data_IF_189445890442
#
_entry.id   IF_189445890442
#
_cell.length_a   1.000
_cell.length_b   1.000
_cell.length_c   1.000
_cell.angle_alpha   90.00
_cell.angle_beta   90.00
_cell.angle_gamma   90.00
#
_symmetry.space_group_name_H-M   'P 1'
#
loop_
_entity.id
_entity.type
_entity.pdbx_description
1 polymer ?
#
# COMPACT_ATOMS: atom_id res chain seq x y z
N UNK A 1 -15.19 0.93 -14.25
CA UNK A 1 -14.59 -0.27 -14.91
C UNK A 1 -13.38 -0.31 -15.91
N UNK A 2 -12.54 -0.27 -15.66
CA UNK A 2 -11.14 -0.51 -16.16
C UNK A 2 -9.90 -1.02 -15.36
N UNK A 3 -8.83 -0.89 -16.43
CA UNK A 3 -7.72 -1.33 -15.86
C UNK A 3 -6.73 0.09 -15.29
N UNK A 4 -6.07 -0.10 -13.98
CA UNK A 4 -5.35 0.91 -13.36
C UNK A 4 -4.05 0.51 -13.57
N UNK A 5 -3.25 0.50 -14.08
CA UNK A 5 -1.43 0.45 -14.44
C UNK A 5 -0.90 1.68 -14.44
N UNK A 6 -0.10 1.76 -13.86
CA UNK A 6 1.12 2.80 -13.69
C UNK A 6 1.34 2.96 -15.39
N UNK A 7 1.32 4.67 -16.18
CA UNK A 7 1.50 4.90 -16.78
C UNK A 7 2.70 3.80 -17.70
N UNK A 8 3.68 4.06 -17.58
CA UNK A 8 5.07 3.78 -17.76
C UNK A 8 5.76 1.84 -18.01
N UNK A 9 4.51 1.25 -17.07
CA UNK A 9 3.72 0.32 -17.39
C UNK A 9 3.59 -0.11 -18.33
N UNK A 10 2.01 0.31 -18.13
CA UNK A 10 1.11 0.35 -19.37
C UNK A 10 1.25 0.48 -20.93
N UNK A 11 2.68 1.66 -21.00
CA UNK A 11 3.10 2.63 -22.23
C UNK A 11 3.80 0.90 -22.92
N UNK A 12 4.98 0.46 -21.79
CA UNK A 12 5.55 -0.46 -22.28
C UNK A 12 5.38 -1.89 -22.61
N UNK A 13 4.47 -2.37 -21.94
CA UNK A 13 3.27 -3.54 -22.14
C UNK A 13 2.93 -3.03 -23.77
N UNK A 14 1.85 -1.73 -24.10
CA UNK A 14 1.09 -1.33 -25.35
C UNK A 14 3.11 -1.03 -26.90
N UNK A 15 3.80 -0.99 -26.31
CA UNK A 15 4.70 -0.67 -27.11
C UNK A 15 5.33 -2.18 -27.66
N UNK A 16 5.51 -2.99 -26.37
CA UNK A 16 5.78 -4.50 -26.80
C UNK A 16 4.69 -5.44 -27.61
N UNK A 17 3.36 -5.43 -27.06
CA UNK A 17 2.66 -5.68 -28.33
C UNK A 17 2.41 -5.26 -29.80
N UNK A 18 2.27 -4.05 -29.95
CA UNK A 18 2.86 -2.81 -31.13
C UNK A 18 3.88 -3.85 -31.84
N UNK A 19 5.14 -4.04 -31.32
CA UNK A 19 6.07 -4.43 -31.78
C UNK A 19 6.14 -5.57 -32.22
N UNK A 20 6.09 -6.93 -31.74
CA UNK A 20 5.44 -8.52 -32.06
C UNK A 20 4.42 -8.28 -32.91
N UNK A 21 3.65 -7.84 -33.06
CA UNK A 21 2.08 -7.36 -34.15
C UNK A 21 3.20 -7.25 -35.46
N UNK A 22 3.87 -6.14 -35.41
CA UNK A 22 4.37 -5.34 -36.88
C UNK A 22 5.52 -6.08 -37.07
N UNK A 23 6.20 -7.02 -36.20
CA UNK A 23 7.47 -7.64 -36.48
C UNK A 23 6.38 -8.85 -37.91
N UNK A 24 5.57 -9.54 -36.58
CA UNK A 24 5.57 -10.82 -37.03
C UNK A 24 4.27 -10.81 -38.43
N UNK A 25 3.70 -9.70 -38.47
CA UNK A 25 2.48 -9.83 -39.85
C UNK A 25 3.38 -8.62 -40.94
N UNK A 26 3.71 -9.03 -42.54
CA UNK A 26 4.47 -8.81 -43.23
C UNK A 26 4.05 -7.48 -43.33
N UNK A 27 2.38 -7.47 -44.15
CA UNK A 27 1.98 -6.56 -44.35
C UNK A 27 1.64 -5.05 -43.34
N UNK A 28 1.74 -5.30 -42.12
CA UNK A 28 1.33 -4.40 -40.81
C UNK A 28 2.71 -3.33 -41.20
N UNK A 29 2.10 -1.66 -41.04
CA UNK A 29 2.97 -0.48 -41.01
C UNK A 29 2.76 0.07 -40.01
N UNK A 30 1.81 0.38 -38.90
CA UNK A 30 1.35 0.86 -38.13
C UNK A 30 0.69 0.29 -37.15
N UNK A 31 0.63 0.10 -35.57
CA UNK A 31 0.36 -0.19 -34.57
C UNK A 31 -0.02 1.52 -33.69
N UNK A 32 -1.46 1.39 -33.33
CA UNK A 32 -1.84 1.95 -32.13
C UNK A 32 -2.50 1.37 -31.33
N UNK A 33 -2.22 1.55 -29.45
CA UNK A 33 -2.89 1.30 -29.19
C UNK A 33 -3.60 2.38 -28.32
N UNK A 34 -5.08 2.21 -27.61
CA UNK A 34 -5.90 3.36 -27.11
C UNK A 34 -6.63 2.63 -25.47
N UNK A 35 -6.22 3.13 -24.94
CA UNK A 35 -6.99 3.00 -23.26
C UNK A 35 -8.56 3.38 -23.06
N UNK A 36 -9.13 1.98 -22.55
CA UNK A 36 -10.38 2.48 -22.41
C UNK A 36 -10.59 2.51 -21.11
N UNK A 37 -11.04 3.66 -20.50
CA UNK A 37 -11.35 4.46 -19.21
C UNK A 37 -12.15 3.79 -18.19
N UNK A 38 -12.36 3.99 -17.38
CA UNK A 38 -13.55 3.47 -16.16
C UNK A 38 -15.28 3.92 -16.82
N UNK A 39 -15.79 3.28 -15.83
CA UNK A 39 -17.04 3.93 -16.75
C UNK A 39 -17.73 4.88 -15.22
N UNK A 40 -18.57 5.42 -15.76
CA UNK A 40 -19.14 5.36 -17.16
C UNK A 40 -18.98 6.24 -18.25
N UNK A 41 -17.39 6.96 -18.01
CA UNK A 41 -17.36 7.84 -19.03
C UNK A 41 -16.44 7.55 -20.22
N UNK A 42 -16.03 6.18 -20.29
CA UNK A 42 -15.45 5.22 -21.28
C UNK A 42 -14.22 6.41 -22.24
N UNK A 43 -13.60 7.14 -21.34
CA UNK A 43 -13.04 8.12 -22.23
C UNK A 43 -11.40 6.92 -23.07
N UNK A 44 -11.71 7.24 -24.16
CA UNK A 44 -10.21 6.46 -25.17
C UNK A 44 -9.16 7.42 -25.60
N UNK A 45 -8.55 6.86 -24.98
CA UNK A 45 -7.29 7.96 -24.69
C UNK A 45 -5.90 6.95 -25.12
N UNK A 46 -5.12 7.40 -26.15
CA UNK A 46 -4.19 6.56 -27.19
C UNK A 46 -2.74 7.12 -26.30
N UNK A 47 -2.44 5.43 -25.98
CA UNK A 47 -1.14 5.51 -25.41
C UNK A 47 -0.15 5.61 -25.99
N UNK A 48 -0.12 4.58 -26.87
CA UNK A 48 1.35 4.61 -28.16
C UNK A 48 1.38 4.22 -29.90
N UNK A 49 1.61 5.00 -30.55
CA UNK A 49 1.59 4.52 -31.68
C UNK A 49 3.51 4.22 -32.11
N UNK A 50 3.64 3.04 -32.70
CA UNK A 50 4.64 2.61 -33.67
C UNK A 50 4.22 2.48 -35.24
N UNK A 51 5.62 3.06 -35.70
CA UNK A 51 5.69 2.88 -37.12
C UNK A 51 6.97 1.67 -38.07
N UNK A 52 6.50 0.79 -38.15
CA UNK A 52 7.67 0.52 -38.67
C UNK A 52 7.99 0.70 -40.61
N UNK A 53 9.33 0.73 -40.47
CA UNK A 53 10.28 1.26 -41.72
C UNK A 53 9.71 0.41 -42.96
N UNK A 54 9.76 0.45 -43.86
CA UNK A 54 9.64 -0.30 -45.50
C UNK A 54 10.84 -1.42 -44.97
N UNK A 55 11.85 -1.10 -45.10
CA UNK A 55 12.85 -2.32 -44.67
C UNK A 55 12.77 -3.28 -43.22
N UNK A 56 11.70 -2.64 -42.12
CA UNK A 56 10.86 -3.73 -41.27
C UNK A 56 12.26 -3.65 -40.14
N UNK A 57 13.13 -2.67 -40.32
CA UNK A 57 14.24 -2.98 -39.05
C UNK A 57 14.21 -1.83 -38.09
N UNK A 58 13.56 -1.46 -38.48
CA UNK A 58 13.39 -0.51 -36.86
C UNK A 58 11.84 0.32 -37.25
N UNK A 59 11.85 0.81 -35.49
CA UNK A 59 10.02 0.92 -35.36
C UNK A 59 10.43 2.40 -34.34
N UNK A 60 9.69 3.50 -35.18
CA UNK A 60 9.60 4.85 -34.80
C UNK A 60 8.47 4.99 -34.06
N UNK A 61 8.56 5.83 -32.44
CA UNK A 61 7.54 5.50 -31.37
C UNK A 61 7.35 7.28 -31.42
N UNK A 62 6.03 7.34 -31.54
CA UNK A 62 5.50 8.86 -31.60
C UNK A 62 4.02 8.97 -31.30
N UNK A 63 3.10 9.66 -30.97
CA UNK A 63 2.10 10.33 -31.10
C UNK A 63 2.11 11.43 -32.12
N UNK A 64 1.02 10.87 -33.51
CA UNK A 64 0.44 11.88 -34.18
C UNK A 64 0.35 13.55 -33.87
N UNK A 65 0.42 14.43 -34.36
CA UNK A 65 0.88 15.63 -33.83
C UNK A 65 -1.13 16.14 -33.41
N UNK A 66 -2.16 15.45 -34.77
CA UNK A 66 -3.40 16.16 -34.03
C UNK A 66 -3.96 14.60 -34.14
N UNK A 67 -4.58 14.82 -33.37
CA UNK A 67 -5.93 13.43 -32.94
C UNK A 67 -6.67 13.79 -31.69
N UNK A 68 -8.13 13.82 -31.65
CA UNK A 68 -8.83 13.85 -30.70
C UNK A 68 -8.38 12.48 -29.77
N UNK A 69 -8.06 11.81 -30.04
CA UNK A 69 -7.88 10.37 -28.78
C UNK A 69 -6.51 10.84 -27.87
N UNK A 70 -5.61 11.81 -28.01
CA UNK A 70 -3.98 12.38 -27.42
C UNK A 70 -4.69 12.92 -25.96
N UNK A 71 -4.19 12.69 -25.29
CA UNK A 71 -4.35 13.63 -23.79
C UNK A 71 -5.00 14.56 -23.97
N UNK A 72 -6.51 14.77 -23.01
CA UNK A 72 -6.76 13.56 -21.93
C UNK A 72 -7.39 12.71 -22.57
N UNK A 73 -8.03 12.90 -23.64
CA UNK A 73 -8.55 11.44 -24.48
C UNK A 73 -10.24 11.67 -25.05
N UNK A 74 -10.61 11.54 -25.62
CA UNK A 74 -12.15 11.34 -25.97
C UNK A 74 -13.06 10.48 -24.98
N UNK A 75 -14.08 11.74 -24.44
CA UNK A 75 -14.77 10.51 -23.87
C UNK A 75 -16.12 9.68 -24.77
N UNK A 76 -16.98 8.73 -23.81
CA UNK A 76 -17.37 7.96 -24.40
C UNK A 76 -18.93 8.76 -25.65
N UNK A 77 -19.12 10.05 -25.10
CA UNK A 77 -20.39 10.77 -25.30
C UNK A 77 -19.66 11.16 -26.68
N UNK A 78 -18.66 11.48 -26.76
CA UNK A 78 -17.89 11.80 -27.97
C UNK A 78 -17.59 11.31 -29.27
N UNK A 79 -17.14 9.91 -28.80
CA UNK A 79 -16.88 9.02 -30.46
C UNK A 79 -18.29 7.44 -30.27
N UNK A 80 -19.52 7.51 -29.40
CA UNK A 80 -20.62 6.52 -29.39
C UNK A 80 -21.04 6.53 -30.80
N UNK A 81 -22.19 5.38 -30.80
CA UNK A 81 -22.61 5.76 -32.16
C UNK A 81 -23.95 6.46 -32.17
N UNK A 82 -24.37 7.61 -32.72
CA UNK A 82 -25.22 8.46 -32.50
C UNK A 82 -25.94 8.70 -34.35
N UNK A 83 -27.27 8.62 -34.05
CA UNK A 83 -28.09 9.17 -35.43
C UNK A 83 -27.11 10.44 -35.68
N UNK A 84 -27.41 10.57 -37.00
CA UNK A 84 -26.87 12.27 -37.88
C UNK A 84 -24.98 12.16 -37.39
N UNK A 85 -23.94 11.44 -36.82
CA UNK A 85 -22.87 11.50 -36.38
C UNK A 85 -21.97 10.63 -37.34
N UNK A 86 -21.11 10.60 -37.29
CA UNK A 86 -20.19 9.87 -38.00
C UNK A 86 -19.94 8.34 -37.20
N UNK A 87 -20.57 7.14 -37.73
CA UNK A 87 -20.21 6.04 -37.25
C UNK A 87 -18.51 5.58 -37.03
N UNK A 88 -17.36 5.47 -35.63
CA UNK A 88 -16.78 5.42 -35.62
C UNK A 88 -16.41 3.66 -36.02
N UNK A 89 -15.43 3.37 -35.66
CA UNK A 89 -15.11 1.91 -35.44
C UNK A 89 -14.61 1.55 -34.30
N UNK A 90 -14.12 2.54 -33.70
CA UNK A 90 -13.80 2.61 -32.13
C UNK A 90 -15.06 2.36 -31.22
N UNK A 91 -15.87 3.16 -31.73
CA UNK A 91 -17.89 2.89 -30.83
C UNK A 91 -18.25 1.87 -31.02
N UNK A 92 -17.77 0.67 -32.41
CA UNK A 92 -17.84 -0.02 -32.46
C UNK A 92 -17.56 -1.32 -31.49
N UNK A 93 -15.70 -0.96 -31.57
CA UNK A 93 -15.09 -2.72 -30.44
C UNK A 93 -15.34 -1.97 -29.73
N UNK A 94 -15.92 -0.66 -29.07
CA UNK A 94 -16.30 -0.68 -26.80
C UNK A 94 -17.98 -0.93 -26.88
N UNK A 95 -18.49 -0.71 -28.00
CA UNK A 95 -20.06 -1.06 -27.70
C UNK A 95 -20.31 -2.60 -28.10
N UNK A 96 -20.06 -3.04 -29.12
CA UNK A 96 -19.83 -4.88 -29.07
C UNK A 96 -19.19 -5.25 -29.04
N UNK A 97 -18.31 -4.62 -28.50
CA UNK A 97 -17.15 -5.71 -27.79
C UNK A 97 -16.39 -6.78 -29.10
N UNK A 98 -16.52 -6.01 -30.13
CA UNK A 98 -16.70 -6.90 -31.64
C UNK A 98 -15.56 -6.12 -32.89
N UNK A 99 -14.33 -6.78 -33.05
CA UNK A 99 -13.33 -6.32 -33.78
C UNK A 99 -13.65 -5.42 -35.30
N UNK A 100 -13.16 -4.52 -35.44
CA UNK A 100 -13.82 -3.83 -37.16
C UNK A 100 -12.33 -4.18 -37.93
N UNK A 101 -12.77 -4.39 -39.14
CA UNK A 101 -11.91 -4.87 -40.06
C UNK A 101 -12.28 -3.50 -41.59
N UNK A 102 -11.71 -2.45 -41.67
CA UNK A 102 -11.80 -1.92 -42.58
C UNK A 102 -11.11 -2.49 -44.35
N UNK A 103 -11.90 -3.28 -44.86
CA UNK A 103 -11.05 -3.78 -45.63
C UNK A 103 -11.33 -3.21 -47.44
N UNK A 104 -12.29 -2.61 -47.32
CA UNK A 104 -12.50 -1.69 -48.31
C UNK A 104 -12.36 -0.38 -47.95
N UNK A 105 -11.55 0.83 -47.66
CA UNK A 105 -11.79 2.03 -46.76
C UNK A 105 -12.98 2.77 -47.56
N UNK A 106 -13.00 2.54 -48.77
CA UNK A 106 -14.07 3.46 -49.82
C UNK A 106 -15.19 3.02 -49.68
N UNK A 107 -16.34 1.60 -49.21
CA UNK A 107 -17.25 1.73 -49.22
C UNK A 107 -17.56 1.44 -47.68
N UNK A 108 -16.49 1.70 -46.73
CA UNK A 108 -16.83 1.44 -44.75
C UNK A 108 -17.92 2.39 -44.70
N UNK A 109 -18.51 1.85 -43.77
CA UNK A 109 -19.45 3.13 -43.17
C UNK A 109 -19.04 3.46 -42.01
N UNK A 110 -18.44 2.95 -41.26
CA UNK A 110 -17.14 3.50 -39.97
C UNK A 110 -16.16 4.22 -40.80
N UNK A 111 -15.22 4.94 -41.96
CA UNK A 111 -14.52 5.34 -42.38
C UNK A 111 -15.40 6.56 -41.91
N UNK A 112 -14.31 7.45 -40.77
CA UNK A 112 -14.44 8.86 -40.48
C UNK A 112 -14.39 10.09 -41.22
N UNK A 113 -12.63 9.20 -41.76
CA UNK A 113 -12.63 10.63 -42.57
C UNK A 113 -12.66 10.45 -43.79
N UNK A 114 -13.68 9.55 -44.67
CA UNK A 114 -14.52 9.47 -45.66
C UNK A 114 -15.60 9.83 -45.81
N UNK A 115 -16.04 10.16 -44.35
CA UNK A 115 -17.56 10.95 -44.14
C UNK A 115 -17.28 12.10 -44.00
N UNK A 116 -16.16 12.38 -43.44
CA UNK A 116 -16.41 14.15 -42.95
C UNK A 116 -15.52 15.07 -43.69
N UNK A 117 -14.50 14.29 -44.74
CA UNK A 117 -13.20 15.21 -45.08
C UNK A 117 -13.14 14.63 -46.25
N UNK A 118 -14.30 13.67 -46.83
CA UNK A 118 -13.52 12.54 -48.48
C UNK A 118 -12.45 12.09 -48.56
N UNK A 119 -11.78 12.23 -47.28
CA UNK A 119 -10.56 11.64 -47.92
C UNK A 119 -9.83 10.21 -47.57
N UNK A 120 -9.41 9.53 -48.08
CA UNK A 120 -9.36 7.98 -48.05
C UNK A 120 -8.71 7.54 -46.74
N UNK A 121 -9.17 6.65 -46.02
CA UNK A 121 -8.68 5.99 -45.01
C UNK A 121 -8.21 4.53 -44.99
N UNK A 122 -7.20 4.50 -44.41
CA UNK A 122 -6.38 3.65 -44.42
C UNK A 122 -7.06 2.18 -44.36
N UNK A 123 -6.41 1.41 -44.86
CA UNK A 123 -6.53 -0.75 -44.55
C UNK A 123 -5.88 -1.01 -43.21
N UNK A 124 -7.43 -1.34 -42.71
CA UNK A 124 -7.21 -1.12 -41.19
C UNK A 124 -7.81 -2.33 -40.10
N UNK A 125 -7.28 -2.52 -39.34
CA UNK A 125 -7.83 -3.68 -38.19
C UNK A 125 -8.06 -3.27 -36.86
N UNK A 126 -9.15 -2.82 -36.29
CA UNK A 126 -9.54 -2.99 -34.60
C UNK A 126 -9.88 -3.60 -34.12
N UNK A 127 -9.28 -4.25 -33.10
CA UNK A 127 -9.29 -5.39 -32.21
C UNK A 127 -9.85 -4.98 -30.77
N UNK A 128 -10.77 -5.21 -30.08
CA UNK A 128 -11.10 -5.03 -28.68
C UNK A 128 -10.15 -5.45 -27.69
N UNK A 129 -9.45 -5.12 -26.52
CA UNK A 129 -8.87 -5.97 -25.59
C UNK A 129 -9.92 -6.01 -24.49
N UNK A 130 -10.69 -7.44 -24.57
CA UNK A 130 -11.36 -8.09 -23.42
C UNK A 130 -10.72 -8.17 -22.13
N UNK A 131 -11.24 -8.45 -20.84
CA UNK A 131 -10.78 -8.89 -19.86
C UNK A 131 -12.14 -9.14 -18.89
N UNK A 132 -12.27 -9.79 -18.53
CA UNK A 132 -13.55 -10.47 -18.02
C UNK A 132 -13.97 -9.85 -16.42
N UNK A 133 -15.09 -9.10 -16.55
CA UNK A 133 -15.20 -8.82 -15.00
C UNK A 133 -15.02 -9.19 -13.44
N UNK A 134 -15.45 -10.39 -13.49
CA UNK A 134 -14.91 -11.35 -12.91
C UNK A 134 -13.39 -11.26 -11.50
N UNK A 135 -12.57 -11.13 -12.85
CA UNK A 135 -10.66 -11.09 -12.49
C UNK A 135 -10.83 -9.55 -12.09
N UNK A 136 -11.41 -8.49 -12.21
CA UNK A 136 -10.95 -7.13 -11.93
C UNK A 136 -11.75 -6.69 -10.97
N UNK A 137 -11.74 -7.51 -9.81
CA UNK A 137 -12.41 -7.22 -8.48
C UNK A 137 -13.32 -6.51 -8.26
N UNK A 138 -14.33 -6.19 -9.21
CA UNK A 138 -15.65 -5.54 -9.35
C UNK A 138 -16.55 -5.58 -8.79
N UNK A 139 -16.95 -6.91 -7.82
CA UNK A 139 -17.81 -6.94 -6.93
C UNK A 139 -18.25 -5.79 -5.35
N UNK A 140 -17.30 -5.23 -5.60
CA UNK A 140 -17.58 -4.08 -4.50
C UNK A 140 -18.01 -2.52 -5.09
N UNK A 141 -17.73 -2.29 -6.13
CA UNK A 141 -17.71 -0.64 -6.91
C UNK A 141 -18.33 -0.59 -8.42
N UNK A 142 -19.16 -0.27 -8.81
CA UNK A 142 -20.16 0.64 -9.57
C UNK A 142 -21.21 0.56 -9.57
N UNK A 143 -22.22 1.26 -9.95
CA UNK A 143 -23.46 1.28 -9.77
C UNK A 143 -24.05 1.83 -11.22
N UNK A 144 -23.51 2.51 -12.17
CA UNK A 144 -23.50 3.38 -13.10
C UNK A 144 -23.00 2.57 -14.66
N UNK A 145 -23.70 1.73 -15.46
CA UNK A 145 -22.96 1.44 -16.68
C UNK A 145 -22.77 2.56 -17.90
N UNK A 146 -22.10 2.28 -18.93
CA UNK A 146 -22.65 3.25 -20.26
C UNK A 146 -23.94 3.18 -20.12
N UNK A 147 -24.25 3.79 -21.00
CA UNK A 147 -25.41 4.00 -22.20
C UNK A 147 -25.09 3.99 -23.42
N UNK A 148 -25.65 3.03 -24.28
CA UNK A 148 -25.55 3.38 -25.60
C UNK A 148 -26.48 4.98 -25.96
N UNK A 149 -26.72 5.29 -27.11
CA UNK A 149 -27.55 6.69 -27.69
C UNK A 149 -29.07 6.36 -27.33
N UNK A 150 -29.79 5.04 -27.16
CA UNK A 150 -30.81 5.08 -26.85
C UNK A 150 -31.30 5.48 -25.54
N UNK A 151 -30.37 5.03 -24.91
CA UNK A 151 -29.76 5.11 -23.31
C UNK A 151 -29.97 3.52 -22.47
N UNK A 152 -29.72 2.50 -23.36
CA UNK A 152 -29.94 1.10 -23.53
C UNK A 152 -28.06 0.99 -22.32
N UNK A 153 -27.83 0.31 -21.15
CA UNK A 153 -26.69 -0.44 -20.78
C UNK A 153 -26.11 -1.42 -22.04
N UNK A 154 -24.79 -0.48 -21.60
CA UNK A 154 -24.02 -1.06 -22.49
C UNK A 154 -23.36 -2.71 -21.67
N UNK A 155 -22.70 -3.29 -22.89
CA UNK A 155 -21.98 -4.69 -21.47
C UNK A 155 -23.04 -5.64 -20.61
N UNK A 156 -24.07 -4.70 -20.31
CA UNK A 156 -25.12 -5.42 -18.98
C UNK A 156 -24.99 -6.89 -19.10
N UNK A 157 -25.37 -7.96 -20.10
CA UNK A 157 -25.03 -9.13 -20.75
C UNK A 157 -23.77 -9.85 -20.50
N UNK A 158 -22.96 -9.03 -20.88
CA UNK A 158 -21.32 -9.39 -20.79
C UNK A 158 -20.67 -10.16 -19.87
N UNK A 159 -19.93 -10.97 -20.31
CA UNK A 159 -18.99 -11.80 -19.28
C UNK A 159 -17.81 -10.53 -18.62
N UNK A 160 -17.46 -9.98 -20.63
CA UNK A 160 -16.36 -9.07 -20.55
C UNK A 160 -16.50 -7.56 -20.24
N UNK A 161 -15.66 -6.73 -20.40
CA UNK A 161 -15.38 -4.96 -20.52
C UNK A 161 -13.99 -5.05 -21.26
N UNK A 162 -14.40 -4.00 -22.10
CA UNK A 162 -13.35 -3.88 -22.89
C UNK A 162 -12.56 -2.71 -22.32
N UNK A 163 -11.06 -2.86 -22.36
CA UNK A 163 -10.19 -2.32 -21.15
C UNK A 163 -9.26 -1.24 -22.39
N UNK A 164 -8.81 -1.49 -23.92
CA UNK A 164 -8.23 -1.06 -24.55
C UNK A 164 -8.94 -1.54 -25.84
N UNK A 165 -8.18 -1.11 -27.34
CA UNK A 165 -8.51 -1.13 -28.57
C UNK A 165 -7.42 -0.92 -29.20
N UNK A 166 -6.78 -1.73 -29.97
CA UNK A 166 -5.42 -2.04 -30.94
C UNK A 166 -6.42 -1.67 -32.51
N UNK A 167 -5.61 -0.71 -32.94
CA UNK A 167 -5.39 -0.34 -34.17
C UNK A 167 -4.33 -0.59 -34.75
N UNK A 168 -4.16 -1.55 -36.08
CA UNK A 168 -3.23 -1.86 -37.08
C UNK A 168 -3.53 -1.29 -38.13
N UNK A 169 -2.64 -0.91 -39.03
CA UNK A 169 -2.70 -0.44 -40.39
C UNK A 169 -2.05 -1.59 -41.52
N UNK A 170 -2.92 -1.61 -42.24
CA UNK A 170 -1.76 -2.79 -43.16
C UNK A 170 -2.02 -2.12 -44.91
N UNK A 171 -1.25 -2.54 -45.67
CA UNK A 171 -0.82 -2.18 -47.00
C UNK A 171 -1.98 -2.07 -47.58
N UNK A 172 -2.43 -1.80 -48.84
CA UNK A 172 -3.72 -2.06 -49.57
C UNK A 172 -4.13 -3.26 -49.80
N UNK A 173 -5.26 -3.63 -49.89
CA UNK A 173 -5.90 -5.14 -50.03
C UNK A 173 -5.04 -6.05 -49.39
N UNK A 174 -4.65 -6.17 -48.35
CA UNK A 174 -3.49 -7.14 -47.85
C UNK A 174 -4.46 -8.12 -46.32
N UNK A 175 -5.58 -6.82 -45.76
CA UNK A 175 -6.14 -7.14 -44.70
C UNK A 175 -7.63 -7.78 -45.17
N UNK A 176 -7.92 -8.58 -44.70
CA UNK A 176 -9.63 -8.91 -44.92
C UNK A 176 -9.98 -9.66 -43.52
N UNK A 177 -11.25 -9.48 -43.59
CA UNK A 177 -12.39 -10.23 -42.22
C UNK A 177 -12.04 -11.18 -42.43
N UNK A 178 -11.79 -12.04 -40.94
CA UNK A 178 -11.13 -13.60 -40.96
C UNK A 178 -9.66 -13.78 -41.41
N UNK A 179 -9.08 -12.99 -41.62
CA UNK A 179 -7.79 -13.32 -42.46
C UNK A 179 -6.66 -13.60 -40.96
N UNK A 180 -5.93 -14.28 -41.70
CA UNK A 180 -4.52 -14.90 -40.36
C UNK A 180 -4.47 -13.81 -39.49
N UNK A 181 -4.07 -12.54 -40.41
CA UNK A 181 -3.33 -11.36 -39.10
C UNK A 181 -4.44 -11.10 -38.18
N UNK A 182 -5.86 -10.93 -38.51
CA UNK A 182 -7.08 -10.83 -37.94
C UNK A 182 -7.03 -11.73 -36.29
N UNK A 183 -6.70 -13.34 -37.29
CA UNK A 183 -6.48 -14.09 -35.78
C UNK A 183 -5.74 -13.96 -35.46
N UNK A 184 -4.49 -13.60 -35.67
CA UNK A 184 -3.09 -13.21 -35.01
C UNK A 184 -3.39 -11.71 -33.80
N UNK A 185 -4.31 -10.94 -34.21
CA UNK A 185 -4.10 -9.60 -33.45
C UNK A 185 -5.22 -9.81 -32.48
N UNK A 186 -6.46 -10.79 -32.85
CA UNK A 186 -7.29 -11.06 -31.90
C UNK A 186 -6.31 -12.02 -30.28
N UNK A 187 -5.55 -13.02 -30.91
CA UNK A 187 -5.07 -13.64 -30.00
C UNK A 187 -3.90 -13.05 -28.72
N UNK A 188 -3.60 -11.85 -29.86
CA UNK A 188 -2.44 -10.77 -28.97
C UNK A 188 -3.25 -10.17 -28.28
N UNK A 189 -4.25 -9.51 -28.38
CA UNK A 189 -5.08 -8.71 -27.61
C UNK A 189 -5.66 -9.63 -26.25
N UNK A 190 -6.14 -10.75 -26.34
CA UNK A 190 -6.14 -11.64 -25.11
C UNK A 190 -4.75 -11.74 -24.27
N UNK A 191 -3.75 -11.90 -24.36
CA UNK A 191 -2.94 -11.85 -24.08
C UNK A 191 -2.57 -10.30 -23.66
N UNK A 192 -2.49 -9.34 -24.01
CA UNK A 192 -2.17 -8.08 -23.64
C UNK A 192 -3.32 -8.18 -22.76
N UNK A 193 -4.59 -7.94 -22.39
CA UNK A 193 -5.77 -8.17 -21.45
C UNK A 193 -5.11 -8.71 -20.44
N UNK A 194 -4.74 -9.93 -20.68
CA UNK A 194 -4.03 -10.75 -19.43
C UNK A 194 -3.06 -10.35 -18.46
N UNK A 195 -1.78 -9.57 -19.27
CA UNK A 195 -0.87 -9.32 -18.65
C UNK A 195 -0.86 -8.36 -18.33
N UNK A 196 -2.10 -6.77 -18.94
CA UNK A 196 -2.55 -5.73 -18.05
C UNK A 196 -3.36 -5.90 -16.61
N UNK A 197 -4.01 -7.16 -16.51
CA UNK A 197 -5.04 -7.49 -15.35
C UNK A 197 -4.11 -8.01 -14.34
N UNK A 198 -2.75 -8.59 -14.78
CA UNK A 198 -1.75 -9.39 -14.03
C UNK A 198 -0.56 -7.86 -13.28
N UNK A 199 -0.26 -7.05 -13.83
CA UNK A 199 0.40 -5.76 -13.66
C UNK A 199 -0.56 -5.22 -12.79
N UNK A 200 -2.17 -4.66 -12.78
CA UNK A 200 -2.72 -4.23 -11.80
C UNK A 200 -3.06 -4.95 -10.55
N UNK A 201 -3.03 -6.29 -10.45
CA UNK A 201 -3.03 -7.23 -9.58
C UNK A 201 -2.15 -7.49 -8.54
N UNK A 202 -0.66 -7.65 -9.44
CA UNK A 202 0.77 -6.85 -8.62
C UNK A 202 0.62 -5.95 -7.63
N UNK A 203 -0.04 -4.93 -8.44
CA UNK A 203 0.22 -3.26 -8.09
C UNK A 203 -0.44 -3.29 -6.65
N UNK A 204 -1.90 -3.69 -6.65
CA UNK A 204 -2.60 -3.83 -5.89
C UNK A 204 -2.41 -4.78 -4.71
N UNK A 205 -1.62 -5.61 -5.11
CA UNK A 205 -1.06 -6.73 -3.72
C UNK A 205 -0.57 -5.88 -2.82
N UNK A 206 0.67 -5.11 -3.71
CA UNK A 206 1.99 -4.18 -3.35
C UNK A 206 1.39 -3.37 -2.57
N UNK A 207 0.43 -2.74 -3.04
CA UNK A 207 -0.49 -1.40 -1.92
C UNK A 207 -1.16 -1.92 -0.53
N UNK A 208 -1.81 -2.95 -0.73
CA UNK A 208 -2.56 -3.73 0.31
C UNK A 208 -1.36 -4.37 1.27
N UNK A 209 -0.24 -4.84 1.16
CA UNK A 209 0.65 -5.16 2.30
C UNK A 209 1.33 -3.59 2.86
N UNK A 210 1.61 -2.80 2.04
CA UNK A 210 2.05 -1.44 2.48
C UNK A 210 1.03 -0.86 3.78
N UNK A 211 -0.08 -1.32 3.02
CA UNK A 211 -1.13 -1.00 3.97
C UNK A 211 -1.40 -1.37 5.21
N UNK A 212 -1.31 -2.41 5.52
CA UNK A 212 -0.92 -4.08 5.96
C UNK A 212 0.16 -3.57 7.35
N UNK A 213 1.33 -3.40 6.89
CA UNK A 213 2.43 -2.89 7.42
C UNK A 213 2.59 -1.72 8.28
N UNK A 214 1.75 -0.82 7.50
CA UNK A 214 1.69 0.41 8.88
C UNK A 214 0.73 0.07 9.57
N UNK A 215 -0.50 -0.58 9.18
CA UNK A 215 -1.23 -0.75 10.43
C UNK A 215 -0.69 -1.93 11.44
N UNK A 216 -0.20 -2.56 10.89
CA UNK A 216 0.80 -3.51 12.04
C UNK A 216 1.80 -2.46 12.91
N UNK A 217 2.47 -1.40 12.78
CA UNK A 217 3.02 -0.76 13.31
C UNK A 217 2.28 0.43 14.19
N UNK A 218 1.20 0.82 13.49
CA UNK A 218 0.31 1.52 14.31
C UNK A 218 -0.17 1.10 15.34
N UNK A 219 -0.42 0.18 15.24
CA UNK A 219 -1.49 -1.53 16.44
C UNK A 219 -0.20 -1.39 17.63
N UNK A 220 1.39 -1.47 16.76
CA UNK A 220 2.35 -1.64 17.97
C UNK A 220 2.68 -0.86 18.97
N UNK A 221 2.23 0.18 17.99
CA UNK A 221 2.61 2.07 19.24
C UNK A 221 1.34 1.78 19.69
N UNK A 222 0.27 1.87 19.67
CA UNK A 222 -0.67 1.94 20.39
C UNK A 222 -0.70 0.86 21.57
N UNK A 223 -0.40 -0.02 21.42
CA UNK A 223 -0.03 -1.18 22.59
C UNK A 223 0.66 -0.77 23.23
N UNK A 224 2.42 -0.33 22.90
CA UNK A 224 3.64 -0.09 23.68
C UNK A 224 3.02 1.48 24.40
N UNK A 225 2.18 2.01 24.02
CA UNK A 225 2.12 3.03 25.18
C UNK A 225 0.71 2.77 25.65
N UNK A 226 -0.25 2.06 25.64
CA UNK A 226 -1.84 1.08 26.39
C UNK A 226 -0.43 0.98 27.95
N UNK A 227 0.65 -0.50 26.84
CA UNK A 227 1.61 -0.60 28.34
C UNK A 227 2.50 -0.19 29.09
N UNK A 228 2.63 0.95 28.56
CA UNK A 228 3.34 2.20 29.71
C UNK A 228 2.33 2.82 30.46
N UNK A 229 1.22 3.34 29.83
CA UNK A 229 0.48 3.65 31.21
C UNK A 229 -0.12 2.79 32.02
N UNK A 230 -0.01 1.69 31.53
CA UNK A 230 -0.51 0.60 32.88
C UNK A 230 1.04 0.10 33.70
N UNK A 231 1.75 -0.02 33.80
CA UNK A 231 3.04 -0.15 33.95
C UNK A 231 3.64 1.47 34.88
N UNK A 232 3.08 2.43 34.66
CA UNK A 232 3.34 3.81 35.25
C UNK A 232 2.37 3.61 36.67
N UNK A 233 0.84 3.28 36.22
CA UNK A 233 -0.59 3.59 37.26
C UNK A 233 0.12 2.36 38.06
N UNK A 234 0.47 1.05 37.71
CA UNK A 234 0.88 0.15 38.74
C UNK A 234 1.84 0.86 39.67
N UNK A 235 2.60 1.34 39.43
CA UNK A 235 3.85 1.45 39.80
C UNK A 235 3.90 2.69 40.86
N UNK A 236 2.40 3.66 40.40
CA UNK A 236 2.48 4.73 41.60
C UNK A 236 1.37 3.72 42.47
N UNK A 237 0.39 2.98 42.48
CA UNK A 237 -0.29 1.86 43.31
C UNK A 237 0.51 1.52 44.14
N UNK A 238 1.60 0.28 43.68
CA UNK A 238 2.65 -0.09 44.41
C UNK A 238 3.40 0.99 45.39
N UNK A 239 3.60 1.94 44.78
CA UNK A 239 4.34 2.88 45.75
C UNK A 239 3.35 3.48 47.18
N UNK A 240 1.88 3.55 46.77
CA UNK A 240 0.79 4.25 47.58
C UNK A 240 0.72 2.99 48.54
N UNK A 241 1.30 1.80 48.26
CA UNK A 241 1.21 0.80 48.92
C UNK A 241 2.09 0.75 50.41
N UNK A 242 3.28 0.94 49.32
CA UNK A 242 4.60 0.25 50.17
C UNK A 242 4.86 1.92 51.36
N UNK A 243 4.25 2.81 51.15
CA UNK A 243 3.50 4.13 52.21
C UNK A 243 3.17 3.87 52.85
N UNK A 244 1.64 3.24 52.65
CA UNK A 244 0.75 2.98 53.84
C UNK A 244 1.30 1.89 54.62
N UNK A 245 1.85 0.80 54.07
CA UNK A 245 2.40 -0.03 55.02
C UNK A 245 3.85 0.43 55.96
N UNK A 246 4.84 1.05 55.22
CA UNK A 246 5.28 1.91 56.00
C UNK A 246 5.30 2.41 57.33
N UNK A 247 4.31 3.49 56.77
CA UNK A 247 2.87 4.30 58.29
C UNK A 247 3.02 3.32 59.30
N UNK A 248 2.17 2.25 58.78
CA UNK A 248 1.33 1.16 59.59
C UNK A 248 2.16 0.84 60.30
N UNK A 249 3.21 0.31 59.81
CA UNK A 249 4.99 -0.27 61.06
C UNK A 249 5.30 0.52 61.54
N UNK A 250 5.46 2.03 61.32
CA UNK A 250 6.00 2.70 62.54
C UNK A 250 5.36 3.48 63.27
N UNK A 251 3.78 3.29 63.34
CA UNK A 251 2.55 3.61 64.29
C UNK A 251 2.68 2.30 65.13
N UNK A 252 3.32 1.22 64.51
CA UNK A 252 2.87 -0.03 65.15
C UNK A 252 4.54 -0.35 66.30
N UNK A 253 5.15 0.27 65.68
CA UNK A 253 6.20 0.49 66.96
C UNK A 253 6.37 1.63 67.82
N UNK A 254 5.29 2.31 67.34
CA UNK A 254 5.32 3.38 68.24
C UNK A 254 4.48 3.31 69.75
N UNK A 255 3.69 2.59 69.22
CA UNK A 255 2.60 1.87 69.97
C UNK A 255 3.48 0.25 71.15
N UNK A 256 4.21 -0.13 70.83
CA UNK A 256 4.70 -1.28 71.04
C UNK A 256 6.24 -0.46 72.02
N UNK A 257 6.32 0.91 71.69
CA UNK A 257 7.80 1.11 72.88
C UNK A 257 7.09 2.08 73.69
N UNK A 258 5.78 2.40 73.28
CA UNK A 258 4.62 3.35 74.68
C UNK A 258 4.17 1.66 75.67
N UNK A 259 3.81 0.91 75.11
CA UNK A 259 3.63 -0.21 76.21
C UNK A 259 4.94 -1.27 76.48
N UNK A 260 5.91 -0.78 76.10
CA UNK A 260 7.32 -1.77 76.61
C UNK A 260 7.86 -1.38 77.52
N UNK A 261 7.90 -2.47 78.75
CA UNK A 261 8.85 -1.99 79.75
C UNK A 261 10.54 -1.54 79.39
N UNK A 262 10.94 -1.66 78.93
CA UNK A 262 12.06 -1.75 78.22
C UNK A 262 12.68 0.02 77.37
N UNK A 263 12.83 0.74 77.96
CA UNK A 263 13.31 1.92 77.44
C UNK A 263 14.37 2.28 76.07
N UNK A 264 15.51 1.30 76.22
CA UNK A 264 16.57 1.21 75.35
C UNK A 264 16.19 1.55 74.32
N UNK A 265 16.35 2.14 73.20
CA UNK A 265 15.93 2.13 72.17
C UNK A 265 17.03 1.82 70.93
N UNK A 266 16.96 1.31 69.60
CA UNK A 266 18.18 1.00 68.94
C UNK A 266 18.66 2.37 68.82
N UNK A 267 18.33 3.79 69.13
CA UNK A 267 18.78 5.36 69.04
C UNK A 267 19.70 4.84 69.69
N UNK A 268 19.38 4.68 71.39
CA UNK A 268 20.11 5.32 72.35
C UNK A 268 21.36 3.95 72.33
N UNK A 269 21.25 2.66 72.22
CA UNK A 269 22.04 1.75 71.59
C UNK A 269 23.33 2.26 70.62
N UNK A 270 22.96 2.71 69.03
CA UNK A 270 23.86 3.09 68.34
C UNK A 270 24.56 4.43 69.00
N UNK A 271 23.74 5.34 69.54
CA UNK A 271 24.83 6.75 70.17
C UNK A 271 25.76 6.38 71.37
N UNK A 272 25.46 5.14 71.91
CA UNK A 272 26.36 4.64 73.40
C UNK A 272 27.23 3.90 72.75
N UNK A 273 27.34 3.29 71.34
CA UNK A 273 28.19 2.71 70.25
C UNK A 273 29.44 3.90 69.67
N UNK A 274 28.43 5.12 69.37
CA UNK A 274 28.96 6.22 69.11
C UNK A 274 30.10 6.59 69.87
N UNK A 275 29.36 7.46 70.97
CA UNK A 275 30.19 7.68 72.27
C UNK A 275 31.61 6.38 72.83
N UNK A 276 31.81 5.04 72.77
CA UNK A 276 32.18 4.59 72.60
C UNK A 276 33.65 4.19 71.38
N UNK A 277 33.34 4.80 70.26
CA UNK A 277 33.68 5.05 69.33
C UNK A 277 34.96 5.60 69.37
N UNK A 278 34.33 7.31 69.88
CA UNK A 278 34.45 8.95 69.97
C UNK A 278 35.84 8.53 71.06
N UNK A 279 35.24 8.40 72.43
CA UNK A 279 36.28 8.21 73.10
C UNK A 279 37.95 6.93 73.03
N UNK A 280 37.85 6.03 71.85
CA UNK A 280 38.56 5.50 71.91
C UNK A 280 39.76 6.26 70.67
N UNK A 281 40.93 6.80 71.35
CA UNK A 281 41.88 7.64 70.68
C UNK A 281 42.15 7.57 69.05
N UNK A 282 43.21 8.55 68.47
CA UNK A 282 43.34 8.86 66.83
C UNK A 282 44.26 8.12 66.20
N UNK A 283 43.70 6.94 66.79
CA UNK A 283 44.27 5.29 66.14
C UNK A 283 42.93 4.77 64.67
N UNK A 284 43.40 5.16 63.32
CA UNK A 284 42.34 4.87 62.16
C UNK A 284 41.36 5.31 61.96
N UNK A 285 40.80 6.96 61.61
CA UNK A 285 39.90 8.00 61.10
C UNK A 285 39.37 7.45 60.33
N UNK A 286 39.74 6.42 59.07
CA UNK A 286 39.25 5.92 58.15
C UNK A 286 38.02 5.17 58.18
N UNK A 287 38.78 3.63 59.42
CA UNK A 287 37.59 2.93 59.98
C UNK A 287 36.43 3.38 60.85
N UNK A 288 37.01 4.53 61.72
CA UNK A 288 35.92 5.22 62.02
C UNK A 288 35.09 6.08 61.46
N UNK A 289 35.10 6.27 60.34
CA UNK A 289 34.19 6.66 59.74
C UNK A 289 33.30 5.90 59.01
N UNK A 290 34.06 4.58 58.51
CA UNK A 290 32.92 4.08 57.89
C UNK A 290 32.23 3.28 58.67
N UNK A 291 32.17 2.62 60.44
CA UNK A 291 32.06 2.56 61.54
C UNK A 291 31.00 3.40 61.93
N UNK A 292 30.92 5.02 61.62
CA UNK A 292 29.53 5.37 61.99
C UNK A 292 29.12 5.26 60.85
N UNK A 293 29.23 5.66 59.40
CA UNK A 293 28.18 5.26 58.43
C UNK A 293 26.83 4.52 58.36
N UNK A 294 28.11 3.23 59.24
CA UNK A 294 27.41 1.67 59.20
C UNK A 294 26.31 1.94 60.29
N UNK A 295 26.67 2.40 61.21
CA UNK A 295 25.48 2.37 62.26
C UNK A 295 24.51 3.71 62.50
N UNK A 296 24.98 4.24 61.26
CA UNK A 296 23.89 5.58 61.24
C UNK A 296 22.90 4.88 60.06
N UNK A 297 23.27 4.18 59.18
CA UNK A 297 22.41 3.15 57.83
C UNK A 297 21.45 2.02 58.65
N UNK A 298 22.57 1.73 59.85
CA UNK A 298 21.51 0.90 60.65
C UNK A 298 19.80 1.29 61.29
N UNK A 299 20.13 2.80 62.03
CA UNK A 299 19.05 3.43 62.58
C UNK A 299 17.85 3.32 61.10
N UNK A 300 18.02 3.73 59.73
CA UNK A 300 17.44 3.76 58.65
C UNK A 300 16.88 2.46 58.08
N UNK A 301 17.15 1.54 58.69
CA UNK A 301 17.21 0.19 58.66
C UNK A 301 16.06 -0.43 59.23
N UNK A 302 14.46 -0.63 58.82
CA UNK A 302 13.42 -1.87 59.47
C UNK A 302 13.77 -2.81 59.12
N UNK A 303 14.91 -3.96 59.62
CA UNK A 303 14.50 -4.92 59.33
C UNK A 303 14.08 -6.05 60.18
N UNK A 304 13.22 -7.51 59.94
CA UNK A 304 13.00 -8.32 60.84
C UNK A 304 14.21 -8.32 61.95
N UNK A 305 13.24 -9.29 63.03
CA UNK A 305 13.97 -9.66 63.99
C UNK A 305 15.70 -10.66 63.87
N UNK A 306 15.20 -10.98 62.87
CA UNK A 306 16.73 -12.24 62.26
C UNK A 306 17.13 -11.68 61.48
N UNK A 307 16.79 -10.80 60.91
CA UNK A 307 17.51 -10.27 59.54
C UNK A 307 18.22 -8.86 59.93
N UNK A 308 17.76 -8.34 61.33
CA UNK A 308 18.56 -7.53 61.88
C UNK A 308 19.59 -7.98 62.97
N UNK A 309 19.39 -9.31 63.81
CA UNK A 309 20.77 -9.82 64.04
C UNK A 309 21.86 -10.05 63.54
N UNK A 310 21.23 -10.55 62.14
CA UNK A 310 22.29 -11.45 61.05
C UNK A 310 22.90 -9.87 60.49
N UNK A 311 22.41 -8.55 60.29
CA UNK A 311 22.68 -7.67 59.41
C UNK A 311 23.75 -7.10 60.81
N UNK A 312 23.40 -6.81 62.10
CA UNK A 312 24.39 -6.20 63.05
C UNK A 312 25.38 -7.17 63.46
N UNK A 313 25.43 -8.47 63.10
CA UNK A 313 26.76 -9.25 63.07
C UNK A 313 28.05 -9.10 62.37
N UNK A 314 27.02 -9.11 60.88
CA UNK A 314 28.11 -8.95 59.70
C UNK A 314 28.36 -7.58 59.34
N UNK A 315 27.74 -6.61 59.64
CA UNK A 315 28.06 -5.32 59.32
C UNK A 315 28.47 -4.46 60.78
N UNK A 316 28.44 -4.36 61.28
CA UNK A 316 28.66 -3.69 62.83
C UNK A 316 29.77 -4.57 63.69
N UNK A 317 29.04 -5.61 64.28
CA UNK A 317 30.33 -6.59 64.97
C UNK A 317 31.46 -7.08 64.37
N UNK A 318 31.65 -7.29 63.36
CA UNK A 318 32.55 -8.02 62.69
C UNK A 318 33.58 -6.38 62.01
N UNK A 319 32.70 -5.39 61.83
CA UNK A 319 34.11 -4.06 62.04
C UNK A 319 34.28 -3.61 63.39
N UNK A 320 34.19 -4.18 64.49
CA UNK A 320 34.55 -3.45 65.53
C UNK A 320 35.88 -4.44 65.79
N UNK A 321 35.68 -5.70 65.86
CA UNK A 321 36.77 -6.87 65.74
C UNK A 321 38.45 -5.89 65.07
#
# INVERSE_FOLDING_TARGET
MSIEVEKPVLEKACREMIETILLCLPNALKGTIYRIGKTPELIAERITSGFIDEKRKKISWGLPVKSGYNPPGKPWVEYRDEPRRPLEAMSWCVEKQRSWTAEDPMHDARSVRMQVEGTREDFHHMEPVLVRKLDLNLNMYSSEYPKDYKGDVIWKESEYVTVAVVKIHFRPHTIRIGSHETIVIKKLSRSLGTELLSYQLRQDSLKTMQAYAKDRLNACNILADSLRNTITKSGMIFSLVKQEIGYLRDQWEQLLLQDGKDKYTKSEAIKDLHDMLMGMGNGQEDLRKDLVAVQNRFLELSLPPEKGENWVVMQIEERWK
#
